data_IF_358658448092
#
_entry.id   IF_358658448092
#
_cell.length_a   1.000
_cell.length_b   1.000
_cell.length_c   1.000
_cell.angle_alpha   90.00
_cell.angle_beta   90.00
_cell.angle_gamma   90.00
#
_symmetry.space_group_name_H-M   'P 1'
#
loop_
_entity.id
_entity.type
_entity.pdbx_description
1 polymer ?
#
# COMPACT_ATOMS: atom_id res chain seq x y z
N UNK A 1 -18.30 16.60 16.12
CA UNK A 1 -17.78 14.91 16.76
C UNK A 1 -17.04 14.66 17.83
N UNK A 2 -17.18 13.55 18.87
CA UNK A 2 -16.76 13.69 20.24
C UNK A 2 -15.82 12.20 20.03
N UNK A 3 -16.67 11.46 19.81
CA UNK A 3 -15.94 9.94 19.85
C UNK A 3 -16.31 9.14 18.53
N UNK A 4 -14.70 8.77 17.86
CA UNK A 4 -15.18 7.96 16.80
C UNK A 4 -14.59 6.42 16.84
N UNK A 5 -15.11 5.45 16.65
CA UNK A 5 -14.19 4.23 16.18
C UNK A 5 -13.86 3.98 14.84
N UNK A 6 -12.73 3.31 14.79
CA UNK A 6 -11.89 3.10 13.37
C UNK A 6 -11.74 1.46 13.60
N UNK A 7 -11.93 1.06 12.59
CA UNK A 7 -11.98 -0.73 12.91
C UNK A 7 -11.19 -1.03 11.24
N UNK A 8 -9.80 -1.48 11.72
CA UNK A 8 -9.72 -2.69 10.52
C UNK A 8 -8.54 -2.94 11.07
N UNK A 9 -7.43 -3.60 9.77
CA UNK A 9 -5.88 -4.36 10.51
C UNK A 9 -5.76 -5.70 9.30
N UNK A 10 -4.95 -6.52 9.48
CA UNK A 10 -4.13 -7.32 8.99
C UNK A 10 -3.21 -6.89 7.96
N UNK A 11 -3.30 -6.07 7.39
CA UNK A 11 -2.00 -5.10 6.28
C UNK A 11 -1.85 -3.82 6.75
N UNK A 12 -1.01 -3.57 5.79
CA UNK A 12 -0.72 -1.61 6.01
C UNK A 12 -1.12 -1.43 4.66
N UNK A 13 -2.09 -1.96 4.10
CA UNK A 13 -3.50 -1.81 3.09
C UNK A 13 -4.29 -1.43 3.67
N UNK A 14 -4.78 -1.98 5.01
CA UNK A 14 -5.90 -1.29 5.99
C UNK A 14 -5.40 -0.23 6.71
N UNK A 15 -3.75 -0.30 7.44
CA UNK A 15 -3.51 0.37 8.71
C UNK A 15 -3.46 1.35 7.94
N UNK A 16 -2.78 2.10 7.01
CA UNK A 16 -2.11 3.09 6.73
C UNK A 16 -3.40 3.90 6.34
N UNK A 17 -4.56 3.70 5.23
CA UNK A 17 -5.52 4.34 5.15
C UNK A 17 -6.71 5.06 6.36
N UNK A 18 -6.41 3.53 7.49
CA UNK A 18 -7.43 3.82 8.64
C UNK A 18 -6.59 4.93 9.85
N UNK A 19 -5.38 4.95 9.79
CA UNK A 19 -4.56 6.01 10.34
C UNK A 19 -4.47 7.54 9.71
N UNK A 20 -4.93 7.52 8.78
CA UNK A 20 -4.43 8.80 7.59
C UNK A 20 -6.45 9.39 7.60
N UNK A 21 -7.05 8.25 8.16
CA UNK A 21 -8.81 9.06 8.21
C UNK A 21 -8.48 9.23 9.45
N UNK A 22 -7.84 9.07 10.36
CA UNK A 22 -7.61 9.22 12.21
C UNK A 22 -6.84 10.80 11.74
N UNK A 23 -5.79 10.72 11.56
CA UNK A 23 -4.95 12.03 11.30
C UNK A 23 -6.54 13.76 10.75
N UNK A 24 -6.75 12.90 9.62
CA UNK A 24 -7.52 14.32 9.44
C UNK A 24 -8.81 14.66 10.12
N UNK A 25 -9.32 13.39 10.55
CA UNK A 25 -10.35 13.80 11.75
C UNK A 25 -9.89 14.79 12.78
N UNK A 26 -8.39 14.07 13.35
CA UNK A 26 -8.24 14.82 14.52
C UNK A 26 -7.59 16.31 14.34
N UNK A 27 -7.16 16.59 12.63
CA UNK A 27 -6.73 17.63 12.65
C UNK A 27 -7.89 18.83 12.53
N UNK A 28 -9.19 18.13 12.03
CA UNK A 28 -10.16 18.78 11.73
C UNK A 28 -11.25 19.50 13.30
N UNK A 29 -10.93 18.54 14.08
CA UNK A 29 -11.25 17.81 15.50
C UNK A 29 -10.50 17.82 16.26
N UNK A 30 -9.53 18.27 16.89
CA UNK A 30 -8.36 18.34 17.86
C UNK A 30 -9.30 17.58 19.12
N UNK A 31 -10.45 18.07 19.84
CA UNK A 31 -11.05 16.88 20.96
C UNK A 31 -11.26 15.90 20.69
N UNK A 32 -11.54 15.30 19.57
CA UNK A 32 -11.99 13.91 19.36
C UNK A 32 -11.28 12.94 19.92
N UNK A 33 -12.11 12.07 20.35
CA UNK A 33 -11.40 11.04 21.18
C UNK A 33 -11.72 9.93 19.95
N UNK A 34 -10.56 8.86 19.61
CA UNK A 34 -10.31 8.28 18.63
C UNK A 34 -10.09 6.78 19.38
N UNK A 35 -10.64 5.89 18.99
CA UNK A 35 -10.50 4.38 19.46
C UNK A 35 -10.34 3.19 18.17
N UNK A 36 -9.24 2.89 17.79
CA UNK A 36 -8.83 2.00 17.16
C UNK A 36 -9.44 0.53 17.40
N UNK A 37 -9.73 -0.60 16.80
CA UNK A 37 -10.12 -1.80 16.74
C UNK A 37 -9.18 -2.78 15.75
N UNK A 38 -8.74 -3.42 16.18
CA UNK A 38 -7.97 -4.40 15.25
C UNK A 38 -8.10 -5.25 15.96
N UNK A 39 -7.08 -6.63 14.91
CA UNK A 39 -6.52 -8.11 15.52
C UNK A 39 -5.73 -8.39 16.30
N UNK A 40 -6.14 -8.97 17.49
CA UNK A 40 -4.59 -9.76 18.15
C UNK A 40 -3.80 -9.81 17.55
N UNK A 41 -2.45 -9.82 17.94
CA UNK A 41 -0.73 -10.31 17.61
C UNK A 41 -1.22 -9.90 16.08
N UNK A 42 -1.34 -8.86 15.64
CA UNK A 42 -0.83 -8.31 14.11
C UNK A 42 -0.59 -7.09 14.21
N UNK A 43 -0.27 -6.58 12.76
CA UNK A 43 0.82 -5.20 12.73
C UNK A 43 -0.10 -4.07 13.19
N UNK A 44 -1.37 -3.73 12.82
CA UNK A 44 -1.59 -2.98 13.54
C UNK A 44 -1.94 -2.69 15.50
N UNK A 45 -1.67 -3.86 15.71
CA UNK A 45 -1.24 -3.56 17.37
C UNK A 45 0.09 -2.72 17.60
N UNK A 46 0.93 -2.68 16.92
CA UNK A 46 2.35 -2.03 16.92
C UNK A 46 2.23 -0.97 15.84
N UNK A 47 1.36 -0.18 15.18
CA UNK A 47 1.28 0.30 14.12
C UNK A 47 0.45 1.73 14.94
N UNK A 48 -0.30 1.42 15.32
CA UNK A 48 -1.14 2.43 15.48
C UNK A 48 -1.06 3.14 16.74
N UNK A 49 -0.44 2.60 17.69
CA UNK A 49 0.02 3.22 18.64
C UNK A 49 1.61 3.76 18.46
N UNK A 50 2.27 3.46 17.97
CA UNK A 50 3.07 4.42 16.91
C UNK A 50 2.87 5.79 16.09
N UNK A 51 1.58 5.45 15.69
CA UNK A 51 0.75 6.72 15.17
C UNK A 51 0.08 7.75 16.47
N UNK A 52 0.27 7.29 17.74
CA UNK A 52 -0.24 8.12 18.63
C UNK A 52 -1.80 7.95 18.94
N UNK A 53 -2.18 6.62 18.63
CA UNK A 53 -3.72 6.23 18.69
C UNK A 53 -3.85 4.97 19.85
N UNK A 54 -4.82 4.98 20.54
CA UNK A 54 -5.30 3.62 21.39
C UNK A 54 -6.04 2.62 20.38
N UNK A 55 -5.61 1.56 20.91
CA UNK A 55 -6.08 0.38 19.93
C UNK A 55 -6.51 -0.58 21.11
N UNK A 56 -7.70 -1.46 20.81
CA UNK A 56 -7.90 -2.96 21.67
C UNK A 56 -8.40 -3.58 20.76
N UNK A 57 -7.42 -4.64 20.79
CA UNK A 57 -7.51 -5.96 20.05
C UNK A 57 -8.51 -6.90 20.09
N UNK A 58 -9.00 -7.40 18.71
CA UNK A 58 -10.31 -8.98 19.15
C UNK A 58 -9.61 -10.16 18.65
N UNK A 59 -10.14 -10.63 19.09
CA UNK A 59 -9.47 -12.41 19.04
C UNK A 59 -10.25 -13.04 17.60
N UNK A 60 -9.63 -12.49 16.15
CA UNK A 60 -10.68 -12.51 15.39
C UNK A 60 -9.70 -13.22 14.29
N UNK A 61 -10.01 -14.23 13.89
CA UNK A 61 -9.30 -15.27 12.75
C UNK A 61 -9.48 -15.38 11.31
N UNK A 62 -8.74 -15.30 9.99
CA UNK A 62 -9.29 -15.80 8.99
C UNK A 62 -10.08 -17.30 9.04
N UNK A 63 -10.92 -17.54 7.99
CA UNK A 63 -11.42 -18.33 7.93
C UNK A 63 -10.51 -19.36 7.36
N UNK A 64 -10.46 -20.93 7.37
CA UNK A 64 -9.70 -21.52 6.18
C UNK A 64 -10.24 -22.39 5.48
N UNK A 65 -10.65 -21.80 3.81
CA UNK A 65 -11.06 -22.16 2.96
C UNK A 65 -10.95 -23.84 2.75
N UNK A 66 -9.64 -24.21 2.89
CA UNK A 66 -9.18 -25.70 2.53
C UNK A 66 -9.52 -26.52 3.46
N UNK A 67 -9.56 -26.41 4.99
CA UNK A 67 -9.92 -27.40 5.97
C UNK A 67 -10.88 -26.91 6.98
N UNK A 68 -12.39 -27.14 6.38
CA UNK A 68 -13.79 -26.63 7.10
C UNK A 68 -13.39 -26.99 8.56
N UNK A 69 -13.15 -28.45 8.80
CA UNK A 69 -13.26 -28.55 10.39
C UNK A 69 -12.34 -27.65 11.35
N UNK A 70 -11.23 -26.76 10.61
CA UNK A 70 -10.22 -26.17 11.84
C UNK A 70 -10.87 -24.67 11.87
N UNK A 71 -12.23 -24.69 11.51
CA UNK A 71 -13.22 -23.29 11.61
C UNK A 71 -13.92 -23.23 12.60
N UNK A 72 -14.15 -24.29 13.13
CA UNK A 72 -14.29 -24.33 14.62
C UNK A 72 -14.30 -23.37 15.84
N UNK A 73 -12.83 -23.64 16.09
CA UNK A 73 -12.17 -22.48 17.09
C UNK A 73 -12.16 -21.07 16.09
N UNK A 74 -11.98 -20.90 15.03
CA UNK A 74 -12.52 -19.47 14.32
C UNK A 74 -13.86 -19.12 14.80
N UNK A 75 -14.76 -19.99 14.84
CA UNK A 75 -16.52 -19.45 14.84
C UNK A 75 -16.80 -19.17 16.26
N UNK A 76 -15.83 -20.00 17.43
CA UNK A 76 -15.56 -19.65 18.91
C UNK A 76 -15.13 -18.36 19.19
N UNK A 77 -14.05 -17.90 18.18
CA UNK A 77 -13.02 -16.20 18.58
C UNK A 77 -13.81 -15.56 17.78
N UNK A 78 -14.75 -15.49 16.62
CA UNK A 78 -15.78 -14.91 15.77
C UNK A 78 -16.93 -14.63 17.36
N UNK A 79 -17.35 -15.34 18.12
CA UNK A 79 -18.35 -15.45 19.05
C UNK A 79 -17.65 -14.04 20.57
N UNK A 80 -16.86 -14.71 20.57
CA UNK A 80 -16.02 -14.24 21.83
C UNK A 80 -15.45 -12.68 21.18
N UNK A 81 -15.21 -12.13 20.09
CA UNK A 81 -15.04 -10.78 19.47
C UNK A 81 -16.01 -10.01 19.12
N UNK A 82 -17.44 -10.66 18.65
CA UNK A 82 -18.82 -10.05 18.70
C UNK A 82 -19.42 -9.86 20.05
N UNK A 83 -18.68 -10.42 21.40
CA UNK A 83 -18.91 -10.19 22.40
C UNK A 83 -18.54 -8.68 22.72
N UNK A 84 -16.78 -8.83 22.69
CA UNK A 84 -15.88 -7.66 23.04
C UNK A 84 -16.41 -6.33 22.22
N UNK A 85 -16.53 -6.68 21.14
CA UNK A 85 -16.94 -5.40 20.34
C UNK A 85 -18.25 -4.93 20.71
N UNK A 86 -19.62 -5.50 21.32
CA UNK A 86 -20.51 -5.17 21.75
C UNK A 86 -20.19 -4.21 22.96
N UNK A 87 -19.29 -4.78 24.12
CA UNK A 87 -18.64 -4.09 25.30
C UNK A 87 -17.93 -2.83 24.83
N UNK A 88 -17.37 -3.03 23.77
CA UNK A 88 -16.14 -1.62 23.53
C UNK A 88 -17.60 -0.80 22.90
N UNK A 89 -18.06 -1.21 21.89
CA UNK A 89 -19.49 0.29 21.69
C UNK A 89 -19.96 0.91 22.98
N UNK A 90 -20.32 -0.14 23.59
CA UNK A 90 -21.55 0.24 24.65
C UNK A 90 -20.41 0.81 25.80
N UNK A 91 -19.11 0.82 26.11
CA UNK A 91 -18.29 1.68 26.96
C UNK A 91 -17.81 2.57 26.20
N UNK A 92 -17.49 3.21 25.16
CA UNK A 92 -16.86 4.19 24.64
C UNK A 92 -17.98 4.56 24.07
N UNK A 93 -18.85 4.53 23.97
CA UNK A 93 -20.32 5.39 22.79
C UNK A 93 -19.82 6.14 21.86
N UNK A 94 -19.30 5.55 21.05
CA UNK A 94 -18.80 6.39 19.74
C UNK A 94 -20.09 7.03 18.66
N UNK A 95 -19.91 7.82 18.37
CA UNK A 95 -21.21 8.79 17.42
C UNK A 95 -21.16 7.87 16.04
N UNK A 96 -19.89 7.87 15.48
CA UNK A 96 -19.70 6.58 14.41
C UNK A 96 -19.07 5.98 14.67
N UNK A 97 -18.49 4.50 13.36
CA UNK A 97 -18.03 3.83 13.47
C UNK A 97 -17.74 3.86 12.50
N UNK A 98 -16.51 3.48 12.17
CA UNK A 98 -15.17 3.75 10.60
C UNK A 98 -14.90 2.11 10.33
N UNK A 99 -15.09 1.32 9.53
CA UNK A 99 -14.49 0.35 8.63
C UNK A 99 -13.66 0.17 7.47
N UNK A 100 -12.55 -0.18 7.99
CA UNK A 100 -11.37 0.12 6.39
C UNK A 100 -11.24 -1.00 5.78
N UNK A 101 -12.29 -2.34 6.39
CA UNK A 101 -11.44 -3.74 6.07
C UNK A 101 -10.94 -4.30 6.99
N UNK A 102 -10.31 -6.30 6.89
CA UNK A 102 -9.62 -6.74 7.45
C UNK A 102 -10.90 -7.32 8.41
N UNK A 103 -10.63 -8.45 9.10
CA UNK A 103 -11.45 -9.51 10.07
C UNK A 103 -11.64 -8.69 11.27
N UNK A 104 -11.55 -7.52 11.67
CA UNK A 104 -11.98 -7.12 13.10
C UNK A 104 -13.01 -5.92 12.92
N UNK A 105 -12.98 -4.88 11.38
CA UNK A 105 -14.04 -4.77 10.82
C UNK A 105 -15.52 -5.51 10.97
N UNK A 106 -15.59 -6.62 10.78
CA UNK A 106 -16.95 -7.25 10.80
C UNK A 106 -17.68 -7.01 12.15
N UNK A 107 -17.00 -8.04 13.61
CA UNK A 107 -17.78 -7.82 14.70
C UNK A 107 -17.61 -6.40 15.32
N UNK A 108 -17.15 -5.59 14.87
CA UNK A 108 -16.59 -3.99 15.43
C UNK A 108 -18.04 -2.99 14.81
N UNK A 109 -18.60 -3.12 13.56
CA UNK A 109 -19.45 -2.29 13.06
C UNK A 109 -20.73 -3.05 13.13
N UNK A 110 -20.50 -4.51 13.63
CA UNK A 110 -21.81 -5.35 13.32
C UNK A 110 -22.72 -4.48 14.93
N UNK A 111 -21.77 -5.18 15.99
CA UNK A 111 -21.93 -4.35 16.85
C UNK A 111 -22.15 -2.72 16.91
N UNK A 112 -22.07 -2.07 16.26
CA UNK A 112 -22.02 -0.89 15.92
C UNK A 112 -23.66 -0.43 15.40
N UNK A 113 -23.95 -1.41 14.64
CA UNK A 113 -25.42 -0.96 13.69
C UNK A 113 -26.49 -1.71 14.51
N UNK A 114 -26.05 -2.54 15.19
CA UNK A 114 -27.04 -3.44 16.49
C UNK A 114 -27.42 -2.42 17.77
N UNK A 115 -27.02 -1.35 17.59
CA UNK A 115 -27.06 -0.02 18.88
C UNK A 115 -27.26 1.58 17.67
N UNK A 116 -27.54 1.48 16.89
CA UNK A 116 -27.74 2.22 15.88
C UNK A 116 -26.92 3.29 15.77
N UNK A 117 -26.01 2.93 15.54
CA UNK A 117 -24.62 3.94 15.77
C UNK A 117 -24.77 3.79 13.96
N UNK A 118 -24.09 4.54 13.39
CA UNK A 118 -23.89 4.79 12.12
C UNK A 118 -22.60 4.36 11.85
N UNK A 119 -22.56 4.18 10.69
CA UNK A 119 -21.17 3.53 9.87
C UNK A 119 -21.00 3.74 8.61
N UNK A 120 -19.18 4.19 8.60
CA UNK A 120 -18.80 4.40 7.15
C UNK A 120 -18.15 3.69 6.77
N UNK A 121 -17.79 2.49 5.54
CA UNK A 121 -16.78 1.83 5.03
C UNK A 121 -15.47 2.58 4.02
N UNK A 122 -15.00 2.31 4.39
CA UNK A 122 -14.04 2.71 3.35
C UNK A 122 -13.04 1.50 2.75
N UNK A 123 -13.27 1.32 1.34
CA UNK A 123 -12.71 0.14 0.21
C UNK A 123 -11.92 0.90 -0.33
N UNK A 124 -10.35 0.03 -0.12
CA UNK A 124 -9.18 0.77 -1.01
C UNK A 124 -8.73 -0.02 -2.58
N UNK A 125 -9.68 -1.05 -2.61
CA UNK A 125 -9.59 -2.34 -4.05
C UNK A 125 -10.75 -2.23 -4.65
N UNK A 126 -9.94 -2.41 -6.28
CA UNK A 126 -10.49 -2.21 -7.47
C UNK A 126 -11.50 -3.35 -7.51
N UNK A 127 -11.57 -4.30 -6.10
CA UNK A 127 -12.16 -5.51 -6.24
C UNK A 127 -12.85 -5.25 -4.33
N UNK A 128 -13.85 -5.62 -4.00
CA UNK A 128 -14.05 -4.84 -2.73
C UNK A 128 -13.78 -6.36 -1.67
N UNK A 129 -13.48 -6.64 -0.88
CA UNK A 129 -13.30 -7.15 0.62
C UNK A 129 -14.10 -7.86 1.09
N UNK A 130 -14.61 -8.96 1.19
CA UNK A 130 -15.81 -10.04 1.42
C UNK A 130 -16.31 -9.08 3.14
N UNK A 131 -15.50 -8.43 3.59
CA UNK A 131 -16.12 -7.93 5.08
C UNK A 131 -16.85 -6.70 4.46
N UNK A 132 -16.11 -5.42 4.17
CA UNK A 132 -17.14 -4.41 3.37
C UNK A 132 -18.07 -4.91 2.58
N UNK A 133 -18.39 -6.33 1.71
CA UNK A 133 -19.29 -6.42 1.14
C UNK A 133 -20.63 -6.78 1.82
N UNK A 134 -19.87 -7.36 3.18
CA UNK A 134 -21.17 -7.92 4.22
C UNK A 134 -22.05 -7.22 4.73
N UNK A 135 -21.02 -5.99 5.22
CA UNK A 135 -21.44 -4.46 6.20
C UNK A 135 -21.73 -3.56 5.26
N UNK A 136 -22.02 -3.89 3.65
CA UNK A 136 -22.54 -2.56 2.78
C UNK A 136 -23.93 -2.21 3.12
N UNK A 137 -24.65 -3.36 3.10
CA UNK A 137 -26.64 -3.19 3.50
C UNK A 137 -26.36 -1.98 4.49
N UNK A 138 -25.61 -1.91 5.70
CA UNK A 138 -26.36 -1.27 7.11
C UNK A 138 -25.86 -0.27 6.49
N UNK A 139 -24.35 0.03 6.37
CA UNK A 139 -23.23 0.84 6.10
C UNK A 139 -24.73 2.12 5.84
N UNK A 140 -23.78 3.41 6.05
CA UNK A 140 -24.43 4.98 6.23
C UNK A 140 -23.77 5.09 4.45
N UNK A 141 -22.53 5.34 4.59
CA UNK A 141 -22.07 5.46 3.23
C UNK A 141 -20.73 4.29 3.13
N UNK A 142 -20.67 4.69 1.77
CA UNK A 142 -19.32 3.55 1.33
C UNK A 142 -18.39 4.24 0.36
N UNK A 143 -17.06 5.26 1.01
CA UNK A 143 -16.15 5.65 0.55
C UNK A 143 -15.37 4.85 0.03
N UNK A 144 -15.24 4.73 -1.70
CA UNK A 144 -14.55 3.78 -2.72
C UNK A 144 -13.48 4.92 -3.32
N UNK A 145 -11.91 4.10 -3.53
CA UNK A 145 -10.77 4.10 -4.49
C UNK A 145 -10.75 4.39 -5.68
N UNK A 146 -12.21 3.35 -6.55
CA UNK A 146 -11.98 3.01 -7.83
C UNK A 146 -13.26 3.24 -7.84
N UNK A 147 -13.79 4.01 -9.56
CA UNK A 147 -15.04 3.31 -10.31
C UNK A 147 -15.44 2.13 -10.33
N UNK A 148 -16.56 2.02 -10.62
CA UNK A 148 -17.33 0.95 -11.01
C UNK A 148 -17.73 0.12 -9.82
N UNK A 149 -17.56 0.15 -8.86
CA UNK A 149 -17.78 -0.38 -7.38
C UNK A 149 -19.28 -0.95 -7.14
N UNK A 150 -20.72 -0.50 -7.68
CA UNK A 150 -21.11 -0.40 -7.44
C UNK A 150 -22.23 -2.07 -7.93
N UNK A 151 -21.14 -2.67 -8.53
CA UNK A 151 -21.49 -4.74 -8.97
C UNK A 151 -20.69 -4.74 -7.58
N UNK A 152 -20.57 -4.12 -6.35
CA UNK A 152 -20.40 -4.98 -5.16
C UNK A 152 -21.21 -4.25 -4.04
N UNK A 153 -21.82 -3.19 -4.49
CA UNK A 153 -22.35 -2.42 -3.02
C UNK A 153 -23.14 -1.26 -3.81
N UNK A 154 -24.72 -0.72 -2.78
CA UNK A 154 -25.20 -0.20 -2.80
C UNK A 154 -24.93 1.18 -3.88
N UNK A 155 -25.56 1.64 -4.98
CA UNK A 155 -25.04 2.53 -5.92
C UNK A 155 -25.21 3.96 -5.16
N UNK A 156 -26.36 4.27 -4.38
CA UNK A 156 -27.01 5.46 -3.71
C UNK A 156 -25.90 5.49 -2.22
N UNK A 157 -25.02 4.50 -1.91
CA UNK A 157 -24.24 4.65 -0.78
C UNK A 157 -22.95 4.89 -1.13
N UNK A 158 -22.33 4.69 -2.89
CA UNK A 158 -20.98 4.66 -2.55
C UNK A 158 -20.83 6.31 -2.79
N UNK A 159 -19.87 6.95 -2.59
CA UNK A 159 -18.61 7.83 -3.03
C UNK A 159 -17.06 7.67 -3.52
N UNK A 160 -17.07 8.05 -4.37
CA UNK A 160 -15.89 8.26 -5.06
C UNK A 160 -14.87 9.52 -4.07
N UNK A 161 -13.99 9.21 -3.35
CA UNK A 161 -13.46 9.75 -2.16
C UNK A 161 -11.63 9.33 -2.42
N UNK A 162 -11.20 7.96 -2.71
CA UNK A 162 -9.91 7.65 -3.45
C UNK A 162 -9.18 7.04 -2.02
N UNK A 163 -8.06 6.48 -2.34
CA UNK A 163 -7.26 5.98 -1.01
C UNK A 163 -6.83 7.28 -0.08
N UNK A 164 -6.80 7.37 0.99
CA UNK A 164 -6.53 8.08 2.03
C UNK A 164 -4.91 7.78 1.67
N UNK A 165 -4.00 8.36 1.51
CA UNK A 165 -2.50 8.16 1.04
C UNK A 165 -2.06 9.30 2.67
N UNK A 166 -0.38 9.47 2.24
CA UNK A 166 0.55 10.25 3.11
C UNK A 166 0.46 10.99 2.48
N UNK A 167 0.01 12.69 3.14
CA UNK A 167 0.00 13.76 3.19
C UNK A 167 1.69 14.89 2.75
N UNK A 168 2.48 13.54 2.90
CA UNK A 168 4.00 14.47 2.76
C UNK A 168 4.95 13.97 1.74
N UNK A 169 3.84 13.51 0.85
CA UNK A 169 4.40 12.47 -0.78
C UNK A 169 4.04 14.48 -1.37
N UNK A 170 5.25 14.89 -1.51
CA UNK A 170 5.58 15.86 -2.75
C UNK A 170 7.13 15.79 -3.09
N UNK A 171 6.53 16.27 -4.48
CA UNK A 171 7.67 16.19 -5.34
C UNK A 171 8.24 17.89 -5.58
N UNK A 172 9.66 17.91 -4.81
CA UNK A 172 9.95 19.06 -5.17
C UNK A 172 11.44 19.68 -5.55
N UNK A 173 11.80 20.28 -5.92
CA UNK A 173 13.44 20.84 -5.99
C UNK A 173 14.25 20.71 -5.67
N UNK A 174 14.22 20.95 -4.01
CA UNK A 174 14.66 20.43 -2.49
C UNK A 174 14.96 19.21 -2.44
N UNK A 175 13.48 18.55 -2.84
CA UNK A 175 14.02 16.99 -2.12
C UNK A 175 14.75 16.25 -3.18
N UNK A 176 14.29 16.73 -4.48
CA UNK A 176 15.27 15.95 -5.38
C UNK A 176 16.82 16.01 -5.15
N UNK A 177 17.19 17.20 -5.00
CA UNK A 177 18.73 17.52 -4.49
C UNK A 177 18.84 17.07 -3.20
N UNK A 178 17.57 16.99 -2.06
CA UNK A 178 18.31 16.18 -0.94
C UNK A 178 18.25 14.33 -1.24
N UNK A 179 17.33 13.90 -2.26
CA UNK A 179 17.17 12.88 -2.43
C UNK A 179 19.06 12.22 -3.34
N UNK A 180 18.96 13.25 -4.06
CA UNK A 180 20.30 12.62 -4.96
C UNK A 180 21.51 12.63 -3.80
N UNK A 181 21.89 13.43 -2.89
CA UNK A 181 22.58 13.65 -1.88
C UNK A 181 22.32 12.72 -0.23
N UNK A 182 21.21 12.42 0.00
CA UNK A 182 21.14 11.33 0.67
C UNK A 182 20.89 9.73 -0.01
N UNK A 183 20.86 9.52 -1.06
CA UNK A 183 20.98 8.00 -1.77
C UNK A 183 22.42 8.13 -2.29
N UNK A 184 22.87 9.15 -1.85
CA UNK A 184 24.39 9.03 -3.18
C UNK A 184 24.40 8.62 -4.54
N UNK A 185 23.34 9.20 -5.39
CA UNK A 185 23.34 9.08 -6.45
C UNK A 185 23.64 10.23 -7.80
N UNK A 186 23.94 9.93 -8.70
CA UNK A 186 24.15 10.76 -9.98
C UNK A 186 22.53 11.57 -10.23
N UNK A 187 22.51 12.99 -10.48
CA UNK A 187 21.60 13.62 -10.68
C UNK A 187 21.41 13.56 -12.15
N UNK A 188 22.40 13.47 -12.94
CA UNK A 188 22.37 13.04 -14.32
C UNK A 188 22.02 11.89 -15.36
N UNK A 189 21.93 11.04 -14.02
CA UNK A 189 21.27 9.52 -14.68
C UNK A 189 19.80 9.50 -14.41
N UNK A 190 18.92 8.64 -15.14
CA UNK A 190 17.62 7.87 -15.02
C UNK A 190 17.75 7.10 -14.06
N UNK A 191 16.49 7.55 -13.21
CA UNK A 191 16.18 6.60 -11.58
C UNK A 191 15.16 5.20 -11.85
N UNK A 192 15.48 4.11 -11.70
CA UNK A 192 14.43 3.30 -11.58
C UNK A 192 14.31 2.74 -10.17
N UNK A 193 13.16 2.99 -9.51
CA UNK A 193 12.69 2.89 -8.18
C UNK A 193 12.42 1.33 -8.08
N UNK A 194 12.08 0.47 -7.03
CA UNK A 194 11.95 -0.84 -7.27
C UNK A 194 11.63 -1.69 -5.95
N UNK A 195 10.26 -1.68 -5.73
CA UNK A 195 9.66 -1.57 -4.28
C UNK A 195 8.92 -3.02 -4.47
N UNK A 196 9.58 -3.99 -3.81
CA UNK A 196 8.23 -5.13 -3.38
C UNK A 196 7.04 -5.29 -2.30
N UNK A 197 7.20 -4.05 -1.66
CA UNK A 197 6.20 -3.84 -0.14
C UNK A 197 7.11 -4.05 0.83
N UNK A 198 6.77 -3.75 2.00
CA UNK A 198 7.60 -4.28 3.65
C UNK A 198 8.19 -5.31 3.51
N UNK A 199 7.66 -6.42 2.84
CA UNK A 199 8.06 -7.67 3.25
C UNK A 199 9.13 -8.37 1.86
N UNK A 200 9.35 -7.57 1.02
CA UNK A 200 9.92 -7.62 -0.48
C UNK A 200 8.71 -8.67 -1.20
N UNK A 201 9.35 -8.51 -3.06
CA UNK A 201 8.56 -9.74 -3.38
C UNK A 201 9.97 -10.53 -4.38
N UNK A 202 9.57 -12.07 -4.25
CA UNK A 202 10.57 -12.54 -4.40
C UNK A 202 11.24 -12.60 -5.72
N UNK A 203 10.16 -12.28 -7.43
CA UNK A 203 10.03 -12.71 -8.12
C UNK A 203 10.92 -11.19 -9.25
N UNK A 204 10.32 -9.85 -8.26
CA UNK A 204 10.93 -8.83 -8.23
C UNK A 204 12.43 -8.60 -7.94
N UNK A 205 12.67 -9.29 -7.03
CA UNK A 205 14.08 -9.25 -6.53
C UNK A 205 14.94 -10.07 -7.33
N UNK A 206 14.26 -11.40 -7.73
CA UNK A 206 14.85 -12.05 -8.64
C UNK A 206 15.62 -11.60 -9.84
N UNK A 207 14.32 -10.73 -10.72
CA UNK A 207 14.51 -10.16 -11.75
C UNK A 207 15.78 -8.73 -11.93
N UNK A 208 16.35 -8.35 -10.55
CA UNK A 208 16.97 -7.89 -10.68
C UNK A 208 18.04 -7.88 -9.89
N UNK A 209 17.95 -9.32 -9.29
CA UNK A 209 19.38 -9.89 -9.30
C UNK A 209 19.90 -10.28 -10.50
N UNK A 210 19.35 -11.18 -11.14
CA UNK A 210 19.43 -11.56 -12.72
C UNK A 210 20.40 -10.67 -13.34
N UNK A 211 19.59 -9.21 -13.59
CA UNK A 211 20.38 -7.98 -13.85
C UNK A 211 21.74 -7.54 -13.57
N UNK A 212 22.05 -7.70 -12.16
CA UNK A 212 23.18 -7.13 -11.66
C UNK A 212 24.14 -8.33 -11.93
N UNK A 213 23.47 -9.43 -11.92
CA UNK A 213 25.15 -10.42 -12.05
C UNK A 213 25.35 -10.84 -13.93
N UNK A 214 24.46 -9.96 -14.61
CA UNK A 214 24.51 -10.03 -16.17
C UNK A 214 25.65 -9.08 -16.77
N UNK A 215 26.57 -9.60 -17.08
CA UNK A 215 28.06 -8.55 -17.85
C UNK A 215 27.41 -8.06 -18.63
N UNK A 216 26.63 -8.93 -19.43
CA UNK A 216 26.38 -8.19 -20.79
C UNK A 216 25.70 -7.36 -21.20
N UNK A 217 24.74 -7.02 -19.98
CA UNK A 217 23.67 -5.76 -19.41
C UNK A 217 24.99 -4.34 -18.96
N UNK A 218 25.81 -5.11 -18.13
CA UNK A 218 26.56 -3.86 -17.50
C UNK A 218 27.36 -3.21 -18.46
N UNK A 219 27.87 -3.81 -19.70
CA UNK A 219 28.15 -3.59 -20.76
C UNK A 219 27.86 -2.90 -21.94
N UNK A 220 26.40 -2.87 -21.52
CA UNK A 220 25.78 -2.17 -22.47
C UNK A 220 25.67 -0.46 -22.22
N UNK A 221 25.37 0.40 -23.36
CA UNK A 221 26.08 1.92 -23.11
C UNK A 221 24.49 2.55 -22.08
N UNK A 222 23.26 1.81 -22.23
CA UNK A 222 22.29 1.52 -21.62
C UNK A 222 22.31 1.77 -20.18
N UNK A 223 23.16 0.87 -19.42
CA UNK A 223 23.02 1.20 -17.94
C UNK A 223 24.26 2.20 -17.70
N UNK A 224 25.08 2.46 -18.59
CA UNK A 224 25.92 3.75 -18.08
C UNK A 224 25.14 4.62 -17.65
N UNK A 225 24.24 5.43 -17.89
CA UNK A 225 23.06 6.44 -17.49
C UNK A 225 21.90 6.37 -17.00
N UNK A 226 22.02 4.64 -16.18
CA UNK A 226 21.11 4.69 -15.16
C UNK A 226 21.24 3.88 -13.52
N UNK A 227 20.54 4.40 -12.95
CA UNK A 227 21.09 4.08 -11.63
C UNK A 227 19.92 3.43 -10.69
N UNK A 228 19.57 2.96 -9.58
CA UNK A 228 18.62 2.10 -9.14
C UNK A 228 18.27 2.09 -7.78
N UNK A 229 17.26 2.50 -7.02
CA UNK A 229 17.42 2.11 -6.00
C UNK A 229 16.29 1.32 -5.88
N UNK A 230 16.76 0.06 -4.79
CA UNK A 230 16.18 -0.89 -4.37
C UNK A 230 15.65 -1.23 -2.82
N UNK A 231 14.08 -1.21 -2.65
CA UNK A 231 14.03 -1.97 -1.39
C UNK A 231 13.59 -3.56 -1.98
N UNK A 232 14.84 -4.08 -1.08
CA UNK A 232 14.79 -6.04 -1.21
C UNK A 232 13.59 -6.61 -0.17
N UNK A 233 13.17 -5.80 0.84
CA UNK A 233 12.23 -6.57 1.88
C UNK A 233 13.40 -6.99 2.86
N UNK A 234 12.30 -6.97 3.88
CA UNK A 234 13.56 -7.73 5.20
C UNK A 234 13.48 -9.20 4.98
N UNK A 235 12.84 -10.22 4.22
CA UNK A 235 12.85 -11.29 4.19
C UNK A 235 14.23 -11.97 3.36
N UNK A 236 14.41 -10.83 2.03
CA UNK A 236 15.18 -11.24 1.22
C UNK A 236 16.43 -10.43 1.18
N UNK A 237 17.05 -9.34 2.42
CA UNK A 237 17.67 -8.46 2.07
C UNK A 237 18.89 -9.13 2.39
N UNK A 238 19.38 -9.93 3.23
CA UNK A 238 20.40 -10.63 3.62
C UNK A 238 20.78 -11.61 2.59
N UNK A 239 19.66 -12.48 2.23
CA UNK A 239 20.69 -12.84 0.81
C UNK A 239 20.67 -12.43 -0.44
N UNK A 240 20.26 -11.33 -0.53
CA UNK A 240 20.75 -10.95 -1.43
C UNK A 240 21.88 -9.73 -1.59
N UNK A 241 21.94 -10.21 -0.44
CA UNK A 241 23.23 -8.97 0.32
C UNK A 241 25.00 -9.99 -0.05
N UNK A 242 24.25 -11.05 0.79
CA UNK A 242 25.35 -11.94 0.49
C UNK A 242 25.42 -12.61 -0.92
N UNK A 243 24.67 -12.80 -1.51
CA UNK A 243 24.93 -12.88 -3.77
C UNK A 243 25.70 -12.02 -3.59
N UNK A 244 25.42 -10.81 -3.81
CA UNK A 244 25.96 -9.91 -4.73
C UNK A 244 27.69 -9.75 -3.83
N UNK A 245 27.82 -10.21 -2.72
CA UNK A 245 28.94 -9.65 -2.23
C UNK A 245 29.89 -10.68 -3.00
N UNK A 246 29.20 -11.87 -2.93
CA UNK A 246 30.28 -13.33 -3.09
C UNK A 246 30.65 -12.93 -4.45
N UNK A 247 29.75 -12.66 -5.86
CA UNK A 247 29.73 -12.10 -6.58
C UNK A 247 30.64 -11.35 -7.30
N UNK A 248 30.94 -10.05 -6.72
CA UNK A 248 31.52 -9.45 -6.81
C UNK A 248 33.23 -9.82 -5.99
N UNK A 249 33.08 -10.19 -5.05
CA UNK A 249 34.53 -10.56 -3.93
C UNK A 249 35.30 -11.43 -4.86
N UNK A 250 34.72 -12.44 -6.54
CA UNK A 250 35.03 -13.52 -7.41
C UNK A 250 35.77 -12.58 -8.05
N UNK A 251 35.35 -10.99 -8.12
CA UNK A 251 36.10 -9.93 -9.78
C UNK A 251 37.17 -9.40 -8.75
N UNK A 252 38.01 -9.38 -8.11
CA UNK A 252 38.92 -8.26 -7.42
C UNK A 252 38.92 -7.28 -6.54
N UNK A 253 37.74 -7.19 -6.06
CA UNK A 253 37.18 -5.99 -5.86
C UNK A 253 37.64 -5.32 -4.70
N UNK A 254 38.62 -5.05 -3.73
CA UNK A 254 39.37 -5.25 -2.15
C UNK A 254 39.12 -4.79 -1.44
N UNK A 255 37.61 -3.77 -1.38
CA UNK A 255 37.87 -3.03 -0.43
C UNK A 255 36.15 -3.00 0.59
N UNK A 256 36.43 -3.93 1.58
CA UNK A 256 35.17 -4.28 2.35
C UNK A 256 34.37 -3.00 3.09
N UNK A 257 34.22 -1.91 2.42
CA UNK A 257 33.84 -0.67 2.99
C UNK A 257 32.36 -0.92 2.59
N UNK A 258 31.48 -1.13 3.24
CA UNK A 258 29.64 -0.71 3.25
C UNK A 258 29.26 -1.11 1.96
N UNK A 259 28.34 -2.31 1.52
CA UNK A 259 27.55 -2.65 0.41
C UNK A 259 27.36 -1.17 -0.23
N UNK A 260 26.99 -0.15 0.59
CA UNK A 260 26.40 1.01 -0.15
C UNK A 260 26.94 1.71 -0.77
N UNK A 261 28.33 1.18 -1.50
CA UNK A 261 28.90 1.30 -2.82
C UNK A 261 29.53 0.52 -4.13
N UNK A 262 28.25 0.08 -4.19
CA UNK A 262 28.37 -0.83 -5.64
C UNK A 262 28.13 0.13 -6.83
N UNK A 263 29.25 0.63 -7.57
CA UNK A 263 29.04 1.57 -8.57
C UNK A 263 28.23 2.61 -8.14
N UNK A 264 28.20 3.86 -8.37
CA UNK A 264 27.91 5.20 -8.21
C UNK A 264 25.73 5.07 -8.68
N UNK A 265 25.71 3.99 -9.57
CA UNK A 265 24.40 3.69 -10.01
C UNK A 265 23.19 2.84 -8.94
N UNK A 266 23.74 1.68 -7.51
CA UNK A 266 22.76 1.45 -7.36
C UNK A 266 22.57 1.64 -5.67
N UNK A 267 21.85 1.49 -5.41
CA UNK A 267 20.98 1.97 -3.42
C UNK A 267 20.39 0.94 -3.02
N UNK A 268 21.06 -0.10 -2.65
CA UNK A 268 20.22 -1.16 -2.28
C UNK A 268 20.08 -0.89 -0.79
N UNK A 269 18.57 -1.63 -0.10
CA UNK A 269 18.14 -1.57 1.16
C UNK A 269 17.08 -2.74 1.59
N UNK A 270 16.98 -2.87 2.81
CA UNK A 270 15.95 -3.93 3.54
C UNK A 270 14.64 -2.76 3.14
N UNK A 271 14.88 -1.56 3.60
CA UNK A 271 13.79 -0.74 3.71
C UNK A 271 13.88 0.58 3.47
N UNK A 272 13.33 1.49 2.64
CA UNK A 272 12.97 2.63 2.62
C UNK A 272 12.39 3.71 3.50
N UNK A 273 12.89 4.15 4.42
CA UNK A 273 12.38 5.11 5.17
C UNK A 273 12.18 6.65 5.00
N UNK A 274 12.67 6.65 3.90
CA UNK A 274 12.67 8.43 3.17
C UNK A 274 12.07 8.31 2.00
N UNK A 275 10.76 7.63 1.73
CA UNK A 275 10.11 7.07 0.61
C UNK A 275 9.84 8.31 -0.17
N UNK A 276 9.32 9.37 0.59
CA UNK A 276 9.45 10.79 -0.34
C UNK A 276 10.82 11.36 -1.32
N UNK A 277 11.68 11.02 -0.72
CA UNK A 277 12.93 11.14 -1.09
C UNK A 277 13.09 9.96 -2.85
N UNK A 278 12.72 8.96 -2.65
CA UNK A 278 12.96 8.15 -3.41
C UNK A 278 12.29 8.17 -4.76
N UNK A 279 10.89 8.85 -4.22
CA UNK A 279 9.80 8.80 -5.40
C UNK A 279 10.30 10.21 -5.74
N UNK A 280 10.86 11.32 -5.33
CA UNK A 280 11.16 12.66 -5.76
C UNK A 280 12.36 12.41 -7.14
N UNK A 281 12.80 11.35 -6.87
CA UNK A 281 14.14 11.32 -8.42
C UNK A 281 13.85 10.27 -9.07
N UNK A 282 12.65 8.92 -8.61
CA UNK A 282 12.12 7.89 -9.37
C UNK A 282 11.95 8.43 -10.95
N UNK A 283 12.10 8.23 -12.08
CA UNK A 283 11.47 8.59 -13.70
C UNK A 283 10.83 7.36 -13.77
N UNK A 284 10.99 5.69 -13.51
CA UNK A 284 10.20 4.74 -13.59
C UNK A 284 9.94 4.17 -12.24
N UNK A 285 9.14 3.12 -11.80
CA UNK A 285 8.79 2.49 -10.55
C UNK A 285 8.70 1.12 -11.10
N UNK A 286 9.15 0.29 -10.56
CA UNK A 286 8.60 -1.62 -10.61
C UNK A 286 8.08 -1.92 -9.40
N UNK A 287 6.59 -1.93 -9.34
CA UNK A 287 6.16 -2.24 -7.99
C UNK A 287 4.90 -3.49 -8.12
N UNK A 288 4.61 -4.09 -6.52
CA UNK A 288 3.53 -4.67 -6.38
C UNK A 288 2.37 -3.80 -6.77
N UNK A 289 1.18 -4.59 -7.11
CA UNK A 289 0.13 -3.80 -7.38
C UNK A 289 -0.87 -3.17 -6.00
N UNK A 290 -0.09 -2.84 -4.81
CA UNK A 290 -0.55 -2.63 -3.37
C UNK A 290 -1.56 -1.40 -3.81
N UNK A 291 -2.84 -1.46 -2.97
CA UNK A 291 -3.70 -0.02 -3.33
C UNK A 291 -3.31 1.17 -3.04
N UNK A 292 -2.45 1.30 -1.75
CA UNK A 292 -1.70 2.28 -1.01
C UNK A 292 -0.96 2.95 -2.09
N UNK A 293 0.07 1.78 -2.69
CA UNK A 293 1.31 2.48 -3.34
C UNK A 293 0.90 2.90 -4.62
N UNK A 294 -0.28 2.26 -5.40
CA UNK A 294 -0.59 2.41 -6.67
C UNK A 294 -1.36 4.20 -6.18
N UNK A 295 -2.22 4.44 -5.48
CA UNK A 295 -2.66 5.76 -4.62
C UNK A 295 -1.32 6.93 -4.92
N UNK A 296 -0.18 6.09 -4.13
CA UNK A 296 0.92 7.46 -4.42
C UNK A 296 1.49 6.96 -5.37
N UNK A 297 1.61 6.55 -6.86
CA UNK A 297 1.64 6.89 -7.63
C UNK A 297 1.34 7.66 -8.46
N UNK A 298 -0.34 7.15 -8.49
CA UNK A 298 -1.51 8.45 -8.80
C UNK A 298 -0.96 9.93 -8.22
N UNK A 299 -0.94 10.13 -7.64
CA UNK A 299 -0.63 11.40 -6.88
C UNK A 299 0.78 12.02 -6.91
N UNK A 300 1.31 11.69 -7.42
CA UNK A 300 2.86 11.99 -7.77
C UNK A 300 3.06 11.84 -9.37
N UNK A 301 1.73 11.19 -9.92
CA UNK A 301 2.02 11.14 -11.49
C UNK A 301 3.71 10.32 -12.06
N UNK A 302 3.66 8.89 -11.03
CA UNK A 302 4.96 8.66 -11.42
C UNK A 302 4.78 7.41 -12.52
N UNK A 303 5.25 7.17 -13.71
CA UNK A 303 5.28 6.06 -14.62
C UNK A 303 5.60 4.82 -13.89
N UNK A 304 5.08 3.95 -14.06
CA UNK A 304 4.92 1.93 -12.91
C UNK A 304 4.69 1.12 -14.06
N UNK A 305 6.02 -0.02 -13.77
CA UNK A 305 5.50 -1.10 -13.86
C UNK A 305 4.88 -2.02 -12.77
N UNK A 306 3.44 -2.24 -12.81
CA UNK A 306 3.52 -2.97 -11.58
C UNK A 306 3.09 -4.65 -12.09
N UNK A 307 3.80 -5.58 -10.66
CA UNK A 307 3.95 -6.83 -10.96
C UNK A 307 3.07 -7.19 -9.84
N UNK A 308 1.95 -7.78 -10.37
CA UNK A 308 0.68 -8.63 -9.28
C UNK A 308 1.02 -9.71 -8.47
N UNK A 309 1.17 -9.34 -7.10
CA UNK A 309 1.42 -10.75 -6.58
C UNK A 309 0.22 -11.53 -6.35
N UNK A 310 0.65 -12.63 -7.02
CA UNK A 310 -0.41 -14.16 -6.98
C UNK A 310 -0.88 -14.49 -5.99
N UNK A 311 -0.66 -14.27 -4.14
CA UNK A 311 -0.61 -14.52 -3.08
C UNK A 311 -1.17 -13.66 -2.10
N UNK A 312 -2.31 -13.25 -3.17
CA UNK A 312 -3.33 -12.32 -2.16
C UNK A 312 -4.60 -12.52 -2.66
N UNK A 313 -5.10 -12.64 -1.57
CA UNK A 313 -7.10 -12.55 -1.28
C UNK A 313 -7.76 -12.08 -2.85
N UNK A 314 -8.63 -12.78 -3.17
CA UNK A 314 -10.13 -12.74 -4.31
C UNK A 314 -8.85 -12.03 -5.61
N UNK A 315 -7.31 -12.28 -6.03
CA UNK A 315 -6.27 -11.48 -6.59
C UNK A 315 -6.83 -10.37 -7.16
N UNK A 316 -7.13 -9.56 -5.61
CA UNK A 316 -7.33 -8.25 -5.83
C UNK A 316 -5.95 -7.05 -6.55
N UNK A 317 -4.43 -7.70 -6.47
CA UNK A 317 -3.55 -6.73 -7.05
C UNK A 317 -3.40 -7.06 -8.78
N UNK A 318 -4.19 -8.25 -9.17
CA UNK A 318 -4.23 -8.12 -10.75
C UNK A 318 -5.61 -7.04 -10.72
N UNK A 319 -6.06 -7.00 -10.41
CA UNK A 319 -7.60 -6.23 -10.65
C UNK A 319 -7.13 -4.74 -10.19
N UNK A 320 -6.28 -4.56 -9.54
CA UNK A 320 -6.10 -2.79 -9.61
C UNK A 320 -5.14 -2.59 -10.71
N UNK A 321 -3.93 -3.02 -10.77
CA UNK A 321 -2.96 -3.11 -11.70
C UNK A 321 -3.89 -2.91 -13.23
N UNK A 322 -5.02 -3.80 -13.63
CA UNK A 322 -5.62 -3.57 -15.00
C UNK A 322 -6.96 -2.22 -15.07
N UNK A 323 -7.11 -1.76 -13.71
CA UNK A 323 -7.99 -0.83 -13.16
C UNK A 323 -7.22 0.73 -14.19
N UNK A 324 -5.68 0.43 -14.09
CA UNK A 324 -4.63 1.72 -14.28
C UNK A 324 -4.52 1.52 -15.70
N UNK A 325 -4.24 -0.12 -16.27
CA UNK A 325 -3.61 -0.78 -17.43
C UNK A 325 -4.93 -0.04 -18.65
N UNK A 326 -5.80 -0.74 -18.26
CA UNK A 326 -7.26 -0.27 -19.01
C UNK A 326 -7.58 1.41 -19.50
N UNK A 327 -6.64 2.08 -18.63
CA UNK A 327 -6.72 3.77 -18.92
C UNK A 327 -5.07 4.29 -19.54
N UNK A 328 -4.44 3.63 -19.59
CA UNK A 328 -3.18 3.40 -20.27
C UNK A 328 -2.15 4.46 -19.20
N UNK A 329 -2.15 4.13 -17.95
CA UNK A 329 -1.85 4.26 -16.84
C UNK A 329 -0.60 3.67 -15.76
N UNK A 330 -0.55 2.60 -16.70
CA UNK A 330 0.46 1.87 -15.91
C UNK A 330 0.51 0.52 -17.25
N UNK A 331 1.99 -0.36 -16.92
CA UNK A 331 2.37 -1.48 -17.56
C UNK A 331 2.28 -2.58 -16.67
N UNK A 332 1.63 -3.54 -17.29
CA UNK A 332 1.59 -4.62 -15.97
C UNK A 332 2.27 -5.79 -16.43
N UNK A 333 3.12 -6.43 -15.84
CA UNK A 333 3.77 -8.01 -16.12
C UNK A 333 3.19 -9.09 -15.32
N UNK A 334 2.83 -10.28 -16.03
CA UNK A 334 2.34 -10.97 -14.92
C UNK A 334 3.26 -11.62 -13.84
N UNK A 335 3.29 -11.81 -12.22
CA UNK A 335 4.49 -12.51 -11.68
C UNK A 335 5.14 -13.29 -11.63
N UNK A 336 4.47 -14.74 -13.00
CA UNK A 336 5.11 -15.64 -13.60
C UNK A 336 6.00 -15.19 -14.69
N UNK A 337 5.68 -14.36 -15.34
CA UNK A 337 6.53 -13.70 -16.67
C UNK A 337 7.34 -12.32 -16.47
N UNK A 338 7.90 -12.47 -15.16
CA UNK A 338 8.51 -11.21 -14.58
C UNK A 338 9.79 -11.50 -14.63
N UNK A 339 10.54 -12.80 -14.36
CA UNK A 339 11.80 -13.61 -14.67
C UNK A 339 12.64 -13.21 -15.82
N UNK A 340 11.73 -13.36 -16.83
CA UNK A 340 11.85 -13.27 -18.20
C UNK A 340 11.64 -11.69 -18.80
N UNK A 341 10.65 -10.80 -18.79
CA UNK A 341 10.11 -10.01 -19.06
C UNK A 341 10.01 -8.82 -18.55
N UNK A 342 10.53 -8.26 -17.52
CA UNK A 342 10.32 -7.37 -16.34
C UNK A 342 11.71 -6.03 -16.36
N UNK A 343 12.58 -7.00 -16.56
CA UNK A 343 14.36 -6.34 -16.71
C UNK A 343 14.20 -5.57 -18.40
N UNK A 344 13.65 -6.20 -19.36
CA UNK A 344 13.30 -5.74 -21.05
C UNK A 344 12.65 -4.59 -21.25
N UNK A 345 11.67 -4.77 -20.22
CA UNK A 345 10.25 -4.06 -20.38
C UNK A 345 10.83 -2.91 -19.97
N UNK A 346 11.71 -2.56 -18.50
CA UNK A 346 11.69 -1.80 -17.93
C UNK A 346 13.20 -0.77 -18.36
N UNK A 347 14.17 -1.29 -18.92
CA UNK A 347 14.50 -1.21 -19.81
C UNK A 347 13.85 -0.30 -21.64
N UNK A 348 13.68 -0.96 -21.82
CA UNK A 348 12.88 -0.32 -23.08
C UNK A 348 12.05 0.88 -22.68
N UNK A 349 11.52 1.19 -21.61
CA UNK A 349 10.52 2.16 -21.10
C UNK A 349 11.08 3.17 -20.45
N UNK A 350 12.75 2.84 -20.04
CA UNK A 350 12.87 4.00 -19.14
C UNK A 350 13.73 4.58 -20.36
N UNK A 351 14.09 4.23 -21.57
CA UNK A 351 14.86 4.76 -22.32
C UNK A 351 13.77 5.76 -23.70
N UNK A 352 12.53 5.31 -23.09
CA UNK A 352 11.19 6.23 -24.00
C UNK A 352 10.25 6.90 -23.56
N UNK A 353 11.08 8.28 -23.66
CA UNK A 353 10.42 9.28 -23.16
C UNK A 353 8.95 9.99 -23.52
N UNK A 354 8.43 9.80 -24.54
CA UNK A 354 7.12 9.76 -25.11
C UNK A 354 6.48 8.87 -24.43
N UNK A 355 6.32 7.34 -24.20
CA UNK A 355 6.07 6.70 -23.43
C UNK A 355 5.90 6.99 -21.58
N UNK A 356 7.07 7.45 -21.37
CA UNK A 356 6.79 7.76 -19.93
C UNK A 356 6.23 9.16 -19.60
N UNK A 357 6.20 9.90 -20.54
CA UNK A 357 4.94 10.82 -20.23
C UNK A 357 3.52 10.79 -20.19
N UNK A 358 3.70 10.02 -21.85
CA UNK A 358 2.39 9.58 -21.78
C UNK A 358 1.34 8.91 -19.93
N UNK A 359 2.38 7.96 -20.01
CA UNK A 359 1.85 7.02 -18.90
C UNK A 359 1.93 8.08 -17.37
N UNK A 360 2.85 8.86 -17.36
CA UNK A 360 2.70 10.37 -16.24
C UNK A 360 1.64 10.88 -15.83
N UNK A 361 1.63 11.29 -17.37
CA UNK A 361 0.16 12.29 -17.83
C UNK A 361 -1.20 11.29 -17.61
N UNK A 362 -1.33 10.06 -17.84
CA UNK A 362 -2.47 9.14 -17.49
C UNK A 362 -2.16 9.19 -16.04
N UNK A 363 -1.53 8.61 -15.32
CA UNK A 363 -1.61 8.35 -14.06
C UNK A 363 -2.14 9.38 -13.22
N UNK A 364 -1.60 10.73 -13.36
CA UNK A 364 -2.08 11.64 -12.73
C UNK A 364 -3.17 11.83 -12.76
N UNK A 365 -3.80 11.54 -13.70
CA UNK A 365 -5.89 11.71 -14.14
C UNK A 365 -6.54 11.36 -12.96
N UNK A 366 -6.05 10.30 -12.51
CA UNK A 366 -6.07 9.50 -11.49
C UNK A 366 -6.17 9.41 -9.94
N UNK A 367 -5.66 10.30 -9.93
CA UNK A 367 -5.06 10.99 -8.49
C UNK A 367 -6.31 11.41 -7.99
N UNK A 368 -6.40 11.49 -6.74
CA UNK A 368 -7.78 11.81 -5.88
C UNK A 368 -6.88 12.13 -4.65
N UNK A 369 -6.37 13.82 -4.57
CA UNK A 369 -5.49 13.80 -3.35
C UNK A 369 -6.09 14.45 -2.26
N UNK A 370 -7.13 14.85 -2.15
CA UNK A 370 -8.06 14.87 -1.10
C UNK A 370 -9.00 13.96 -0.30
N UNK A 371 -8.47 12.34 -0.58
CA UNK A 371 -9.18 11.45 0.08
C UNK A 371 -9.55 11.21 1.39
N UNK A 372 -8.56 11.83 2.28
CA UNK A 372 -8.54 11.84 3.71
C UNK A 372 -9.61 12.30 3.47
N UNK A 373 -9.93 13.75 3.91
CA UNK A 373 -10.86 14.98 3.59
C UNK A 373 -12.06 14.86 3.36
N UNK A 374 -11.84 14.08 2.06
CA UNK A 374 -13.48 13.62 1.84
C UNK A 374 -14.20 12.91 2.26
N UNK A 375 -13.17 11.61 2.64
CA UNK A 375 -14.51 10.85 3.83
C UNK A 375 -14.58 11.77 4.91
N UNK A 376 -14.02 12.55 5.82
CA UNK A 376 -14.43 12.98 7.00
C UNK A 376 -15.60 14.00 6.31
N UNK A 377 -15.73 14.93 5.52
CA UNK A 377 -16.70 15.55 4.55
C UNK A 377 -17.94 14.47 4.82
N UNK A 378 -17.80 13.45 4.26
CA UNK A 378 -19.23 12.06 4.47
C UNK A 378 -18.91 11.56 5.96
N UNK A 379 -18.68 11.51 6.81
CA UNK A 379 -18.97 11.53 8.03
C UNK A 379 -19.78 12.68 8.61
N UNK A 380 -18.77 13.82 8.61
CA UNK A 380 -20.00 15.09 8.45
C UNK A 380 -21.35 14.97 8.45
N UNK A 381 -21.74 14.79 7.05
CA UNK A 381 -23.12 14.11 6.14
C UNK A 381 -23.96 13.36 7.07
N UNK A 382 -23.54 12.46 7.43
CA UNK A 382 -24.11 11.19 8.26
C UNK A 382 -24.29 11.60 9.74
N UNK A 383 -23.09 12.38 10.33
CA UNK A 383 -23.84 13.22 11.95
C UNK A 383 -24.83 14.18 11.71
N UNK A 384 -24.86 15.05 10.77
CA UNK A 384 -25.69 16.02 10.42
C UNK A 384 -27.12 15.64 10.13
N UNK A 385 -27.30 14.02 10.15
CA UNK A 385 -28.65 13.91 10.02
C UNK A 385 -29.11 13.25 11.01
#
# INVERSE_FOLDING_TARGET
>A
MKRVIISGGGTGGHIFPAVSIANAIKARYPEVEILFVGAENRMEMERVPTAGYKIIGLPVAGFDRKHLFRNIGVLIKLQKSLSLARKIIRDFKPEIAIGVGGYASGPTLKAANKKNIPTLLQEQNSYAGVTNKLLAKKAAKICVAYDGMEKFFPKDKIVLTGNPVRQDLQCSEEKRKEAYDYFKLDPDKKTILVIGGSLGARTINQSISNLMENEEWRMKNEMQNLQIIWQTGKIYFKQIEEELINHYKQKEFTDNSSFFIFHSSFYITEFISRMDLAYSIADLIISRAGAGSISEFCMLGKPVILVPSPNVAEDHQTKNALALVNKNAAVMIADKDAGNQLVDKALELIHNEAELQSLSANILKLALPDAANSIVDEIEKILKK
#
